data_IF_013430231706
#
_entry.id   IF_013430231706
#
_cell.length_a   1.000
_cell.length_b   1.000
_cell.length_c   1.000
_cell.angle_alpha   90.00
_cell.angle_beta   90.00
_cell.angle_gamma   90.00
#
_symmetry.space_group_name_H-M   'P 1'
#
loop_
_entity.id
_entity.type
_entity.pdbx_description
1 polymer ?
#
# COMPACT_ATOMS: atom_id res chain seq x y z
N UNK A 1 -7.80 -14.27 -1.73
CA UNK A 1 -7.39 -14.66 -0.55
C UNK A 1 -6.62 -13.20 0.41
N UNK A 2 -5.26 -13.35 -0.54
CA UNK A 2 -4.78 -12.28 -0.04
C UNK A 2 -4.51 -11.01 0.51
N UNK A 3 -5.48 -10.18 -0.45
CA UNK A 3 -5.89 -8.86 -0.35
C UNK A 3 -6.53 -8.71 0.52
N UNK A 4 -7.87 -9.18 1.35
CA UNK A 4 -8.32 -8.88 2.33
C UNK A 4 -8.29 -9.57 3.31
N UNK A 5 -7.22 -10.60 3.35
CA UNK A 5 -6.46 -11.57 5.07
C UNK A 5 -5.26 -10.19 5.44
N UNK A 6 -4.72 -9.44 5.10
CA UNK A 6 -4.28 -8.57 5.76
C UNK A 6 -4.91 -7.19 5.96
N UNK A 7 -5.88 -6.94 5.50
CA UNK A 7 -6.99 -6.05 6.32
C UNK A 7 -7.47 -6.92 7.82
N UNK A 8 -7.75 -7.74 7.39
CA UNK A 8 -8.81 -9.22 8.65
C UNK A 8 -7.70 -9.10 9.37
N UNK A 9 -6.35 -9.92 9.03
CA UNK A 9 -5.26 -10.13 10.02
C UNK A 9 -4.90 -9.18 11.12
N UNK A 10 -4.63 -8.04 10.22
CA UNK A 10 -4.51 -6.44 10.90
C UNK A 10 -5.65 -6.26 12.36
N UNK A 11 -6.49 -6.21 11.59
CA UNK A 11 -7.57 -5.98 12.80
C UNK A 11 -7.71 -7.06 13.64
N UNK A 12 -8.09 -8.32 13.40
CA UNK A 12 -7.65 -9.34 14.20
C UNK A 12 -6.88 -9.71 15.18
N UNK A 13 -5.74 -9.05 15.01
CA UNK A 13 -4.20 -9.07 15.61
C UNK A 13 -4.21 -8.19 17.00
N UNK A 14 -4.84 -7.11 15.79
CA UNK A 14 -5.22 -5.66 16.96
C UNK A 14 -6.13 -5.91 17.69
N UNK A 15 -7.41 -6.25 17.32
CA UNK A 15 -8.47 -6.72 18.64
C UNK A 15 -7.83 -7.56 19.45
N UNK A 16 -7.00 -8.47 20.01
CA UNK A 16 -5.98 -9.67 20.71
C UNK A 16 -5.11 -8.45 21.44
N UNK A 17 -4.69 -7.73 20.80
CA UNK A 17 -3.33 -6.65 21.08
C UNK A 17 -3.33 -5.50 22.02
N UNK A 18 -4.91 -5.02 21.61
CA UNK A 18 -5.63 -3.94 22.41
C UNK A 18 -5.54 -4.70 23.80
N UNK A 19 -5.36 -5.93 24.15
CA UNK A 19 -5.99 -6.34 25.28
C UNK A 19 -4.37 -6.66 25.87
N UNK A 20 -3.04 -5.97 25.64
CA UNK A 20 -2.04 -5.57 25.64
C UNK A 20 -0.61 -5.35 25.44
N UNK A 21 -0.56 -4.92 24.35
CA UNK A 21 0.39 -3.93 23.25
C UNK A 21 0.07 -3.46 22.48
N UNK A 22 -0.47 -2.22 22.77
CA UNK A 22 -1.21 -0.83 22.20
C UNK A 22 -0.05 -0.10 20.73
N UNK A 23 1.23 -0.35 21.26
CA UNK A 23 2.35 0.12 20.55
C UNK A 23 2.90 -0.16 19.39
N UNK A 24 2.57 -1.73 19.10
CA UNK A 24 2.45 -2.58 17.54
C UNK A 24 1.25 -2.02 16.84
N UNK A 25 0.25 -1.70 17.41
CA UNK A 25 -1.18 -1.28 16.80
C UNK A 25 -1.10 0.18 16.43
N UNK A 26 -0.40 0.95 17.07
CA UNK A 26 -0.44 2.23 16.46
C UNK A 26 0.63 2.44 15.63
N UNK A 27 1.77 1.77 15.26
CA UNK A 27 3.15 1.40 14.35
C UNK A 27 2.56 1.20 13.00
N UNK A 28 1.82 0.54 13.23
CA UNK A 28 0.96 0.21 11.37
C UNK A 28 -0.14 0.91 11.52
N UNK A 29 -1.25 1.36 12.07
CA UNK A 29 -2.71 1.99 12.13
C UNK A 29 -2.32 3.97 11.92
N UNK A 30 -1.12 3.62 11.04
CA UNK A 30 -1.15 5.66 10.61
C UNK A 30 -1.64 5.65 9.83
N UNK A 31 -3.15 5.89 10.07
CA UNK A 31 -4.41 6.68 9.76
C UNK A 31 -5.40 7.60 10.60
N UNK A 32 -5.73 8.86 10.24
CA UNK A 32 -6.41 9.11 11.11
C UNK A 32 -8.17 8.23 10.70
N UNK A 33 -8.58 7.96 9.53
CA UNK A 33 -9.55 7.48 9.50
C UNK A 33 -9.90 6.06 10.03
N UNK A 34 -9.14 5.05 11.24
CA UNK A 34 -9.39 4.26 11.48
C UNK A 34 -10.04 4.29 13.39
N UNK A 35 -9.50 5.54 13.65
CA UNK A 35 -9.63 6.05 15.08
C UNK A 35 -10.93 6.34 15.51
N UNK A 36 -11.89 6.48 14.71
CA UNK A 36 -13.64 6.28 14.67
C UNK A 36 -14.33 5.28 15.25
N UNK A 37 -13.16 4.07 14.99
CA UNK A 37 -13.92 2.74 15.03
C UNK A 37 -13.82 2.20 16.93
N UNK A 38 -14.68 2.79 17.48
CA UNK A 38 -15.22 2.10 18.30
C UNK A 38 -16.37 1.54 18.54
N UNK A 39 -16.74 0.38 19.53
CA UNK A 39 -15.41 -1.01 20.12
C UNK A 39 -16.18 -2.34 19.38
N UNK A 40 -16.61 -2.02 17.91
CA UNK A 40 -17.30 -3.73 17.26
C UNK A 40 -16.36 -3.84 16.19
N UNK A 41 -15.28 -4.04 16.40
CA UNK A 41 -14.21 -3.80 15.88
C UNK A 41 -14.28 -5.41 14.68
N UNK A 42 -15.05 -6.63 14.83
CA UNK A 42 -15.15 -7.66 14.20
C UNK A 42 -16.57 -7.05 12.98
N UNK A 43 -17.90 -6.36 14.16
CA UNK A 43 -18.77 -6.22 12.78
C UNK A 43 -17.90 -5.29 12.17
N UNK A 44 -17.36 -4.41 11.84
CA UNK A 44 -16.79 -3.51 10.69
C UNK A 44 -15.77 -4.38 10.08
N UNK A 45 -14.91 -5.06 10.09
CA UNK A 45 -14.27 -6.21 9.52
C UNK A 45 -15.42 -7.06 8.45
N UNK A 46 -16.27 -7.71 9.56
CA UNK A 46 -17.58 -8.20 8.36
C UNK A 46 -18.47 -7.74 7.58
N UNK A 47 -18.74 -5.91 7.81
CA UNK A 47 -19.18 -5.22 6.42
C UNK A 47 -18.02 -4.91 5.61
N UNK A 48 -16.86 -4.61 6.10
CA UNK A 48 -15.88 -4.43 4.56
C UNK A 48 -15.52 -5.84 3.86
N UNK A 49 -15.92 -7.00 4.76
CA UNK A 49 -15.58 -8.37 3.69
C UNK A 49 -16.78 -8.82 3.13
N UNK A 50 -17.92 -7.95 3.43
CA UNK A 50 -19.35 -7.79 2.58
C UNK A 50 -18.95 -7.16 1.45
N UNK A 51 -18.71 -5.97 1.69
CA UNK A 51 -18.40 -5.18 0.53
C UNK A 51 -17.34 -5.71 -0.11
N UNK A 52 -16.10 -6.04 0.27
CA UNK A 52 -15.29 -7.07 -1.19
C UNK A 52 -16.22 -7.77 -1.88
N UNK A 53 -16.63 -9.15 -1.50
CA UNK A 53 -17.29 -10.18 -2.14
C UNK A 53 -18.63 -9.34 -2.36
N UNK A 54 -18.90 -8.19 -2.78
CA UNK A 54 -20.25 -7.71 -3.62
C UNK A 54 -19.85 -7.11 -4.74
N UNK A 55 -18.17 -5.86 -4.35
CA UNK A 55 -17.69 -5.47 -5.68
C UNK A 55 -16.75 -6.59 -6.44
N UNK A 56 -16.48 -7.78 -5.59
CA UNK A 56 -15.80 -9.04 -6.36
C UNK A 56 -16.83 -9.05 -7.59
N UNK A 57 -18.26 -9.83 -6.69
CA UNK A 57 -19.22 -10.09 -7.56
C UNK A 57 -19.67 -9.38 -8.82
N UNK A 58 -19.93 -7.96 -8.76
CA UNK A 58 -20.19 -6.99 -9.38
C UNK A 58 -18.89 -7.47 -10.77
N UNK A 59 -17.76 -7.13 -10.70
CA UNK A 59 -16.81 -7.32 -11.35
C UNK A 59 -16.85 -8.43 -12.11
N UNK A 60 -16.75 -9.62 -11.41
CA UNK A 60 -17.49 -10.82 -12.23
C UNK A 60 -18.45 -10.90 -13.00
N UNK A 61 -19.67 -10.26 -12.43
CA UNK A 61 -20.81 -10.46 -13.69
C UNK A 61 -20.37 -9.26 -14.79
N UNK A 62 -20.10 -8.12 -14.84
CA UNK A 62 -19.94 -7.20 -15.71
C UNK A 62 -18.98 -7.83 -16.43
N UNK A 63 -17.80 -8.24 -16.52
CA UNK A 63 -16.69 -9.08 -17.07
C UNK A 63 -17.59 -10.34 -17.88
N UNK A 64 -18.62 -11.19 -17.27
CA UNK A 64 -19.31 -12.22 -17.69
C UNK A 64 -20.19 -11.43 -19.02
N UNK A 65 -20.90 -10.50 -18.44
CA UNK A 65 -22.13 -9.99 -19.57
C UNK A 65 -21.28 -9.58 -20.55
N UNK A 66 -20.03 -9.10 -20.99
CA UNK A 66 -19.11 -8.15 -22.00
C UNK A 66 -19.19 -9.38 -23.22
N UNK A 67 -19.41 -10.64 -23.00
CA UNK A 67 -19.06 -11.93 -23.93
C UNK A 67 -17.97 -11.78 -24.29
N UNK A 68 -17.24 -11.33 -23.88
CA UNK A 68 -15.69 -11.49 -24.38
C UNK A 68 -14.73 -12.50 -23.13
N UNK A 69 -15.24 -12.80 -22.23
CA UNK A 69 -14.40 -13.46 -21.10
C UNK A 69 -15.58 -15.16 -21.50
N UNK A 70 -14.86 -15.68 -20.75
CA UNK A 70 -15.41 -16.76 -20.21
C UNK A 70 -15.68 -16.84 -18.94
N UNK A 71 -16.57 -17.54 -18.28
CA UNK A 71 -17.13 -17.75 -16.77
C UNK A 71 -15.81 -17.97 -16.25
N UNK A 72 -14.98 -18.42 -16.47
CA UNK A 72 -13.58 -18.89 -16.04
C UNK A 72 -13.15 -17.90 -15.82
N UNK A 73 -12.59 -17.41 -17.22
CA UNK A 73 -11.84 -15.89 -17.08
C UNK A 73 -12.48 -14.59 -16.14
N UNK A 74 -14.14 -14.45 -16.95
CA UNK A 74 -14.11 -13.41 -15.67
C UNK A 74 -14.46 -13.70 -13.95
N UNK A 75 -14.48 -14.70 -13.43
CA UNK A 75 -13.86 -15.04 -12.31
C UNK A 75 -12.92 -14.95 -11.77
N UNK A 76 -11.91 -15.23 -12.46
CA UNK A 76 -10.48 -15.10 -12.02
C UNK A 76 -9.64 -13.45 -12.00
N UNK A 77 -10.07 -13.15 -13.12
CA UNK A 77 -9.77 -11.50 -13.28
C UNK A 77 -10.38 -10.49 -11.62
N UNK A 78 -12.03 -11.15 -11.87
CA UNK A 78 -12.28 -10.58 -10.59
C UNK A 78 -11.97 -10.75 -9.22
N UNK A 79 -11.11 -12.05 -9.29
CA UNK A 79 -10.85 -12.48 -8.27
C UNK A 79 -9.24 -11.76 -7.66
N UNK A 80 -8.13 -11.36 -8.52
CA UNK A 80 -7.05 -11.10 -9.08
C UNK A 80 -7.14 -9.15 -9.16
N UNK A 81 -8.21 -8.79 -9.46
CA UNK A 81 -8.46 -7.67 -9.72
C UNK A 81 -8.75 -7.01 -7.92
N UNK A 82 -9.63 -7.19 -7.73
CA UNK A 82 -10.31 -6.57 -6.44
C UNK A 82 -8.92 -6.88 -5.13
N UNK A 83 -7.97 -7.41 -4.92
CA UNK A 83 -7.03 -8.10 -4.10
C UNK A 83 -5.71 -7.26 -4.20
N UNK A 84 -5.74 -6.56 -6.18
CA UNK A 84 -5.01 -6.04 -6.27
C UNK A 84 -3.55 -6.78 -6.36
N UNK A 85 -4.06 -7.99 -6.72
CA UNK A 85 -3.01 -9.31 -7.54
C UNK A 85 -2.68 -9.35 -8.84
N UNK A 86 -2.83 -8.66 -10.02
CA UNK A 86 -2.49 -8.83 -11.25
C UNK A 86 -2.19 -9.87 -12.28
N UNK A 87 -2.96 -11.63 -11.12
CA UNK A 87 -2.45 -12.71 -12.40
C UNK A 87 -3.69 -12.42 -13.18
N UNK A 88 -3.49 -13.40 -14.56
CA UNK A 88 -4.31 -13.39 -15.41
C UNK A 88 -4.06 -14.80 -15.95
N UNK A 89 -5.13 -15.34 -16.53
CA UNK A 89 -5.56 -16.66 -17.30
C UNK A 89 -4.76 -17.01 -18.58
N UNK A 90 -4.39 -15.80 -18.87
CA UNK A 90 -3.47 -15.53 -20.63
C UNK A 90 -2.41 -14.97 -20.26
N UNK A 91 -1.17 -15.31 -21.07
CA UNK A 91 0.41 -14.60 -20.63
C UNK A 91 0.10 -13.04 -21.11
N UNK A 92 -0.77 -12.74 -22.05
CA UNK A 92 -0.77 -11.42 -22.21
C UNK A 92 -1.76 -10.48 -21.59
N UNK A 93 -1.50 -11.04 -20.36
CA UNK A 93 -2.29 -10.38 -18.97
C UNK A 93 -4.16 -9.66 -19.99
N UNK A 94 -4.19 -8.40 -19.90
CA UNK A 94 -5.41 -7.80 -20.37
C UNK A 94 -5.51 -7.90 -21.87
N UNK A 95 -4.37 -7.20 -22.03
CA UNK A 95 -4.41 -7.49 -23.48
C UNK A 95 -4.78 -8.27 -24.45
N UNK A 96 -4.65 -9.27 -23.88
CA UNK A 96 -5.66 -10.63 -24.89
C UNK A 96 -6.50 -10.82 -25.21
N UNK A 97 -7.48 -9.67 -24.64
CA UNK A 97 -9.12 -9.33 -25.38
C UNK A 97 -9.05 -8.70 -25.77
N UNK A 98 -8.27 -7.32 -26.23
CA UNK A 98 -8.00 -6.51 -27.18
C UNK A 98 -9.70 -5.74 -27.02
N UNK A 99 -10.68 -5.34 -26.07
CA UNK A 99 -11.66 -5.09 -25.71
C UNK A 99 -11.55 -3.69 -25.29
N UNK A 100 -11.94 -2.47 -25.36
CA UNK A 100 -11.99 -1.67 -24.75
C UNK A 100 -13.23 -1.31 -23.82
N UNK A 101 -13.99 -2.26 -23.47
CA UNK A 101 -15.09 -2.58 -22.36
C UNK A 101 -14.43 -3.26 -21.31
N UNK A 102 -13.79 -4.25 -21.85
CA UNK A 102 -12.80 -4.95 -20.29
C UNK A 102 -11.92 -4.54 -20.00
N UNK A 103 -10.97 -3.64 -20.89
CA UNK A 103 -10.24 -2.59 -19.95
C UNK A 103 -11.33 -1.44 -19.33
N UNK A 104 -11.83 -0.77 -19.60
CA UNK A 104 -12.97 0.00 -19.32
C UNK A 104 -13.32 -0.07 -17.49
N UNK A 105 -13.90 -1.48 -17.47
CA UNK A 105 -14.32 -2.47 -16.60
C UNK A 105 -12.80 -2.37 -15.49
N UNK A 106 -11.82 -2.81 -15.86
CA UNK A 106 -11.11 -3.34 -15.11
C UNK A 106 -10.66 -2.13 -14.41
N UNK A 107 -10.24 -1.13 -15.32
CA UNK A 107 -10.01 -0.19 -14.77
C UNK A 107 -10.90 1.02 -13.66
N UNK A 108 -11.73 0.66 -13.69
CA UNK A 108 -12.58 1.19 -12.70
C UNK A 108 -12.79 0.79 -11.40
N UNK A 109 -12.71 -0.89 -11.14
CA UNK A 109 -12.74 -1.83 -10.25
C UNK A 109 -10.89 -1.87 -9.75
N UNK A 110 -10.11 -1.53 -10.69
CA UNK A 110 -8.45 -1.27 -9.97
C UNK A 110 -8.48 0.05 -9.42
N UNK A 111 -9.47 1.27 -9.91
CA UNK A 111 -9.37 1.95 -8.77
C UNK A 111 -9.78 2.29 -7.87
N UNK A 112 -10.85 1.62 -7.28
CA UNK A 112 -11.68 0.95 -6.60
C UNK A 112 -11.21 0.39 -5.55
N UNK A 113 -9.87 -0.81 -5.97
CA UNK A 113 -9.32 -1.90 -5.07
C UNK A 113 -8.41 -0.40 -4.30
N UNK A 114 -7.65 0.80 -5.20
CA UNK A 114 -6.71 1.40 -4.46
C UNK A 114 -7.23 2.63 -3.50
N UNK A 115 -8.71 2.82 -3.53
CA UNK A 115 -9.46 3.50 -2.69
C UNK A 115 -9.58 2.76 -1.26
N UNK A 116 -9.25 3.80 -0.23
CA UNK A 116 -9.25 3.19 1.24
C UNK A 116 -10.73 2.50 1.50
N UNK A 117 -10.74 1.38 2.12
CA UNK A 117 -12.26 0.65 2.06
C UNK A 117 -13.35 1.17 2.75
N UNK A 118 -12.75 1.97 3.81
CA UNK A 118 -13.54 2.23 4.89
C UNK A 118 -13.84 3.58 4.00
N UNK A 119 -13.57 4.56 2.66
CA UNK A 119 -14.61 5.61 2.65
C UNK A 119 -15.46 5.06 1.61
N UNK A 120 -14.96 3.49 1.02
CA UNK A 120 -16.06 2.86 -0.03
C UNK A 120 -17.49 2.73 0.81
N UNK A 121 -17.30 2.17 2.33
CA UNK A 121 -18.43 2.29 3.02
C UNK A 121 -19.11 2.79 3.19
N UNK A 122 -18.75 4.22 3.78
CA UNK A 122 -19.53 5.42 4.15
C UNK A 122 -20.20 5.99 2.65
N UNK A 123 -19.87 5.86 1.18
CA UNK A 123 -19.92 5.82 0.14
C UNK A 123 -21.59 5.21 0.11
N UNK A 124 -21.31 3.74 0.35
CA UNK A 124 -22.77 3.18 0.28
C UNK A 124 -23.80 3.32 1.26
N UNK A 125 -23.25 4.03 2.59
CA UNK A 125 -24.30 4.62 3.34
C UNK A 125 -25.01 5.62 2.88
N UNK A 126 -24.83 6.22 1.93
CA UNK A 126 -24.63 7.68 1.34
C UNK A 126 -24.17 8.98 2.35
N UNK A 127 -23.10 8.74 2.99
CA UNK A 127 -22.31 9.40 3.67
C UNK A 127 -20.82 10.35 2.14
N UNK A 128 -21.90 11.06 1.20
CA UNK A 128 -20.83 11.39 0.16
C UNK A 128 -19.79 12.41 0.90
N UNK A 129 -20.81 12.97 1.43
CA UNK A 129 -20.01 14.28 2.19
C UNK A 129 -18.41 13.74 2.66
N UNK A 130 -18.66 13.27 3.56
CA UNK A 130 -17.48 12.71 4.37
C UNK A 130 -16.68 11.59 3.36
N UNK A 131 -16.79 10.80 1.89
CA UNK A 131 -16.02 10.70 1.31
C UNK A 131 -15.16 11.42 0.58
N UNK A 132 -15.62 12.64 -0.18
CA UNK A 132 -15.13 13.32 -1.35
C UNK A 132 -14.53 14.57 -0.40
N UNK A 133 -14.77 14.44 0.54
CA UNK A 133 -14.23 15.63 1.69
C UNK A 133 -12.82 14.99 2.34
N UNK A 134 -12.80 13.59 2.24
CA UNK A 134 -11.44 13.15 2.61
C UNK A 134 -10.19 13.83 2.06
N UNK A 135 -9.03 14.31 2.81
CA UNK A 135 -7.64 14.85 2.18
C UNK A 135 -6.83 13.90 1.75
N UNK A 136 -7.32 12.71 1.97
CA UNK A 136 -6.31 11.08 1.27
C UNK A 136 -6.81 10.47 -0.12
N UNK A 137 -8.39 10.97 -0.51
CA UNK A 137 -8.70 10.37 -1.22
C UNK A 137 -8.68 11.84 -2.69
N UNK A 138 -8.64 12.92 -2.03
CA UNK A 138 -8.60 14.11 -2.94
C UNK A 138 -7.22 13.44 -3.48
N UNK A 139 -5.72 13.80 -3.07
CA UNK A 139 -4.55 13.69 -3.05
C UNK A 139 -4.34 11.97 -4.00
N UNK A 140 -5.03 11.08 -3.41
CA UNK A 140 -5.43 9.80 -4.72
C UNK A 140 -5.82 10.14 -5.83
N UNK A 141 -6.73 10.81 -5.90
CA UNK A 141 -7.72 11.38 -7.29
C UNK A 141 -6.47 12.22 -8.13
N UNK A 142 -5.63 13.06 -7.47
CA UNK A 142 -4.96 14.16 -7.76
C UNK A 142 -3.90 13.32 -8.59
N UNK A 143 -3.47 12.87 -7.37
CA UNK A 143 -2.28 12.04 -7.87
C UNK A 143 -1.66 11.24 -8.98
N UNK A 144 -3.32 10.45 -9.36
CA UNK A 144 -3.81 9.29 -10.86
C UNK A 144 -3.99 10.65 -11.69
N UNK A 145 -4.69 11.42 -11.75
CA UNK A 145 -4.69 12.53 -12.65
C UNK A 145 -3.74 12.79 -13.57
N UNK A 146 -2.68 13.57 -12.54
CA UNK A 146 -1.47 13.57 -12.85
C UNK A 146 -0.78 12.78 -13.60
N UNK A 147 -0.78 11.58 -13.43
CA UNK A 147 0.22 10.86 -13.47
C UNK A 147 -0.58 10.29 -14.81
N UNK A 148 -1.97 9.70 -15.35
CA UNK A 148 -2.78 9.96 -16.22
C UNK A 148 -1.80 11.11 -17.44
N UNK A 149 -2.28 12.38 -17.09
CA UNK A 149 -1.94 13.39 -17.67
C UNK A 149 -0.66 13.94 -18.39
N UNK A 150 0.14 13.35 -17.60
CA UNK A 150 2.11 12.95 -17.56
C UNK A 150 1.87 12.22 -18.63
N UNK A 151 1.68 11.16 -18.61
CA UNK A 151 1.70 10.10 -19.83
C UNK A 151 1.22 9.81 -20.35
N UNK A 152 -0.30 10.77 -20.54
CA UNK A 152 -0.76 11.13 -22.00
C UNK A 152 -0.30 11.94 -22.98
N UNK A 153 0.68 13.34 -22.29
CA UNK A 153 1.19 14.06 -22.87
C UNK A 153 2.51 13.62 -23.38
N UNK A 154 3.34 12.78 -22.45
CA UNK A 154 4.08 11.67 -23.46
C UNK A 154 4.36 11.31 -24.44
N UNK A 155 2.94 10.46 -24.43
CA UNK A 155 2.92 9.33 -25.20
C UNK A 155 1.97 10.66 -27.36
N UNK A 156 1.48 11.00 -26.61
CA UNK A 156 1.00 12.78 -27.56
C UNK A 156 2.64 13.34 -28.34
N UNK A 157 3.36 13.29 -27.48
CA UNK A 157 4.72 14.41 -27.73
C UNK A 157 5.07 13.13 -28.60
N UNK A 158 5.39 11.76 -28.70
CA UNK A 158 6.23 10.69 -29.47
C UNK A 158 4.97 9.98 -30.31
N UNK A 159 3.71 10.62 -31.07
CA UNK A 159 3.25 10.67 -32.34
C UNK A 159 1.86 9.50 -32.02
N UNK A 160 1.77 9.24 -31.06
CA UNK A 160 0.62 8.14 -30.83
C UNK A 160 -1.17 8.95 -30.85
N UNK A 161 -1.87 8.17 -31.37
CA UNK A 161 -3.44 8.80 -31.28
C UNK A 161 -4.16 8.93 -30.32
N UNK A 162 -4.43 10.22 -30.33
CA UNK A 162 -5.05 10.69 -28.70
C UNK A 162 -5.89 9.41 -28.22
N UNK A 163 -6.63 8.49 -28.58
CA UNK A 163 -7.26 7.56 -28.28
C UNK A 163 -6.80 6.38 -27.50
N UNK A 164 -5.33 6.36 -28.71
CA UNK A 164 -4.47 5.15 -28.12
C UNK A 164 -3.78 5.61 -26.70
N UNK A 165 -3.48 6.79 -26.52
CA UNK A 165 -2.68 7.61 -25.41
C UNK A 165 -3.67 7.58 -24.66
N UNK A 166 -4.54 7.55 -24.90
CA UNK A 166 -5.58 8.01 -23.15
C UNK A 166 -5.94 6.44 -22.65
N UNK A 167 -6.07 5.54 -24.01
CA UNK A 167 -6.83 4.11 -23.28
C UNK A 167 -5.62 3.39 -22.62
N UNK A 168 -4.33 3.68 -23.74
CA UNK A 168 -2.95 2.88 -22.99
C UNK A 168 -2.81 3.63 -21.52
N UNK A 169 -2.22 4.65 -21.71
CA UNK A 169 -1.54 5.64 -20.26
C UNK A 169 -2.75 5.56 -19.48
N UNK A 170 -4.18 5.24 -19.58
CA UNK A 170 -5.14 5.39 -18.27
C UNK A 170 -4.64 3.86 -17.71
N UNK A 171 -5.13 2.54 -18.56
CA UNK A 171 -4.79 1.36 -17.88
C UNK A 171 -3.58 1.12 -17.00
N UNK A 172 -2.58 1.60 -17.81
CA UNK A 172 -0.94 1.10 -17.43
C UNK A 172 -0.92 2.62 -16.12
N UNK A 173 -1.12 3.64 -15.90
CA UNK A 173 -1.18 4.31 -14.68
C UNK A 173 -1.80 3.59 -13.27
N UNK A 174 -3.44 3.29 -13.64
CA UNK A 174 -4.54 3.18 -12.66
C UNK A 174 -3.63 1.22 -12.78
N UNK A 175 -3.37 0.57 -13.05
CA UNK A 175 -3.01 -0.84 -12.98
C UNK A 175 -1.70 -0.69 -11.95
N UNK A 176 -0.61 0.24 -12.12
CA UNK A 176 0.89 0.35 -11.75
C UNK A 176 0.92 0.97 -9.99
N UNK A 177 -0.26 2.49 -10.01
CA UNK A 177 -0.78 3.22 -9.14
C UNK A 177 -1.21 2.34 -8.09
N UNK A 178 -2.10 1.28 -8.49
CA UNK A 178 -2.74 0.62 -7.46
C UNK A 178 -2.04 -0.79 -7.02
N UNK A 179 -1.39 -0.72 -8.08
CA UNK A 179 -0.26 -2.29 -7.95
C UNK A 179 -1.36 -3.48 -7.98
N UNK A 180 -1.43 -3.17 -8.63
CA UNK A 180 -2.54 -4.41 -9.62
C UNK A 180 -1.72 -4.77 -10.27
N UNK A 181 -1.09 -4.42 -11.54
CA UNK A 181 -0.06 -4.85 -12.16
C UNK A 181 -0.64 -5.50 -13.37
N UNK A 182 -1.75 -5.61 -14.01
CA UNK A 182 -2.35 -6.09 -15.29
C UNK A 182 -1.71 -5.01 -16.38
N UNK A 183 -1.24 -5.66 -17.35
CA UNK A 183 -0.77 -4.91 -18.92
C UNK A 183 -2.26 -5.04 -20.07
N UNK A 184 -2.25 -3.84 -20.25
CA UNK A 184 -3.05 -3.90 -21.52
C UNK A 184 -2.09 -4.02 -23.03
N UNK A 185 -0.67 -2.98 -22.66
CA UNK A 185 -0.43 -2.97 -24.30
C UNK A 185 1.41 -3.20 -23.44
N UNK A 186 1.98 -3.34 -24.86
CA UNK A 186 3.59 -3.64 -24.37
C UNK A 186 4.17 -2.05 -24.58
N UNK A 187 4.43 -1.64 -23.47
CA UNK A 187 5.49 -0.79 -23.29
C UNK A 187 6.61 -0.93 -22.98
N UNK A 188 7.29 -1.84 -23.74
CA UNK A 188 8.88 -1.97 -23.74
C UNK A 188 9.24 -1.72 -25.36
N UNK A 189 8.09 -2.10 -26.18
CA UNK A 189 8.10 -2.32 -27.87
C UNK A 189 8.66 -0.60 -28.80
N UNK A 190 9.61 0.11 -27.38
CA UNK A 190 10.59 0.94 -27.89
C UNK A 190 9.02 2.14 -28.40
N UNK A 191 8.23 2.02 -28.23
CA UNK A 191 7.52 3.60 -28.66
C UNK A 191 6.94 4.32 -27.82
N UNK A 192 7.11 3.55 -26.38
CA UNK A 192 6.61 4.49 -24.98
C UNK A 192 8.28 5.46 -24.99
N UNK A 193 8.23 6.69 -24.87
CA UNK A 193 9.31 7.27 -24.59
C UNK A 193 9.36 7.10 -22.88
N UNK A 194 11.24 7.49 -22.38
CA UNK A 194 11.56 7.44 -21.27
C UNK A 194 10.84 7.79 -20.14
N UNK A 195 10.00 9.28 -20.54
CA UNK A 195 9.50 9.64 -19.40
C UNK A 195 8.22 8.44 -19.18
N UNK A 196 7.73 8.10 -19.75
CA UNK A 196 6.74 7.32 -19.23
C UNK A 196 7.15 5.84 -18.53
N UNK A 197 8.10 5.48 -18.57
CA UNK A 197 8.80 4.61 -17.70
C UNK A 197 9.30 5.09 -16.69
N UNK A 198 9.51 6.22 -15.90
CA UNK A 198 10.60 6.89 -15.25
C UNK A 198 8.81 7.25 -14.17
N UNK A 199 7.77 7.17 -14.71
CA UNK A 199 6.35 8.03 -14.13
C UNK A 199 6.18 6.37 -13.48
N UNK A 200 6.16 5.18 -14.22
CA UNK A 200 5.29 4.09 -14.18
C UNK A 200 6.52 3.56 -13.15
N UNK A 201 7.90 3.31 -13.02
CA UNK A 201 8.98 2.70 -11.64
C UNK A 201 8.09 4.20 -10.82
N UNK A 202 8.26 5.38 -10.41
CA UNK A 202 7.26 5.92 -9.68
C UNK A 202 6.23 5.69 -8.77
N UNK A 203 5.21 4.95 -9.79
CA UNK A 203 3.95 4.59 -9.44
C UNK A 203 4.08 3.43 -9.18
N UNK A 204 5.35 2.83 -8.92
CA UNK A 204 5.50 1.17 -8.66
C UNK A 204 5.81 1.30 -7.08
N UNK A 205 6.93 2.57 -6.90
CA UNK A 205 6.75 2.79 -5.42
C UNK A 205 6.16 3.49 -4.65
N UNK A 206 5.00 4.37 -5.45
CA UNK A 206 3.76 5.00 -4.48
C UNK A 206 2.94 4.29 -4.73
N UNK A 207 2.05 3.52 -3.74
CA UNK A 207 1.00 2.51 -3.60
C UNK A 207 -0.16 3.56 -3.46
N UNK A 208 -0.92 3.06 -3.37
CA UNK A 208 -2.49 3.66 -3.09
C UNK A 208 -2.55 4.39 -1.77
N UNK A 209 -4.21 4.34 -1.54
CA UNK A 209 -4.58 4.86 -0.30
C UNK A 209 -4.24 4.00 0.66
N UNK A 210 -4.39 4.26 2.17
CA UNK A 210 -4.13 3.10 3.50
C UNK A 210 -5.18 2.85 3.72
N UNK A 211 -5.40 1.67 3.91
CA UNK A 211 -6.71 0.76 4.18
C UNK A 211 -7.43 0.41 2.72
N UNK A 212 -6.40 -0.02 1.86
CA UNK A 212 -6.87 -0.15 0.66
C UNK A 212 -5.78 -1.64 0.78
N UNK A 213 -5.98 -2.50 -0.27
CA UNK A 213 -5.85 -3.96 -0.64
C UNK A 213 -4.46 -3.95 -1.86
N UNK A 214 -3.63 -2.17 -2.12
CA UNK A 214 -2.73 -2.03 -2.61
C UNK A 214 -1.11 -2.39 -1.63
N UNK A 215 -0.21 -2.86 -2.22
CA UNK A 215 1.23 -2.66 -2.04
C UNK A 215 1.86 -1.41 -1.84
N UNK A 216 3.02 -1.33 -1.91
CA UNK A 216 4.08 -0.37 -2.37
C UNK A 216 4.32 0.91 -0.51
N UNK A 217 4.94 1.97 -1.09
CA UNK A 217 4.58 3.16 -0.25
C UNK A 217 3.73 3.66 -0.35
N UNK A 218 2.35 3.24 0.71
CA UNK A 218 1.65 4.17 1.34
C UNK A 218 1.01 6.02 0.68
N UNK A 219 0.20 5.80 -0.26
CA UNK A 219 0.07 7.90 -0.56
C UNK A 219 0.30 8.59 0.45
N UNK A 220 -0.35 7.97 1.41
CA UNK A 220 -0.71 8.81 2.89
C UNK A 220 0.60 8.83 3.48
N UNK A 221 1.81 8.13 3.51
CA UNK A 221 2.96 8.52 4.38
C UNK A 221 3.83 9.59 3.53
N UNK A 222 3.76 9.19 2.15
CA UNK A 222 4.37 10.02 1.05
C UNK A 222 4.08 11.33 1.41
N UNK A 223 2.53 11.44 1.05
CA UNK A 223 1.64 13.08 1.51
C UNK A 223 2.45 13.46 2.92
N UNK A 224 2.35 12.64 4.00
CA UNK A 224 2.88 13.31 5.33
C UNK A 224 4.41 13.48 5.33
N UNK A 225 5.30 12.85 4.66
CA UNK A 225 6.52 13.53 5.05
C UNK A 225 7.08 14.33 3.68
N UNK A 226 6.11 14.53 2.60
CA UNK A 226 6.16 15.97 1.68
C UNK A 226 5.98 17.05 2.80
N UNK A 227 4.38 17.01 3.52
CA UNK A 227 4.17 18.17 4.74
C UNK A 227 5.67 18.19 5.53
N UNK A 228 5.79 17.22 5.86
CA UNK A 228 7.32 17.05 6.80
C UNK A 228 8.30 17.97 6.52
N UNK A 229 8.89 17.64 5.28
CA UNK A 229 9.79 18.58 4.43
C UNK A 229 9.25 19.96 3.93
N UNK A 230 8.36 20.54 3.88
CA UNK A 230 7.71 21.49 3.46
C UNK A 230 7.73 22.14 5.16
N UNK A 231 7.47 21.76 5.72
CA UNK A 231 7.39 22.11 7.23
C UNK A 231 8.59 22.50 7.93
N UNK A 232 9.68 22.26 7.23
CA UNK A 232 11.24 21.90 7.94
C UNK A 232 11.74 23.07 6.99
N UNK A 233 11.39 23.40 5.66
CA UNK A 233 11.82 24.60 4.99
C UNK A 233 10.92 25.71 5.57
N UNK A 234 10.16 25.61 5.75
CA UNK A 234 9.27 27.03 6.18
C UNK A 234 10.16 27.34 7.91
N UNK A 235 10.20 26.23 8.70
CA UNK A 235 10.67 26.40 9.93
C UNK A 235 12.45 27.07 9.84
N UNK A 236 12.91 26.83 8.79
CA UNK A 236 14.06 27.39 8.38
C UNK A 236 14.20 28.76 8.03
N UNK A 237 13.34 28.72 7.66
CA UNK A 237 12.98 30.48 6.76
C UNK A 237 12.31 31.16 7.69
N UNK A 238 11.42 30.82 8.33
CA UNK A 238 11.09 31.37 9.39
C UNK A 238 10.82 30.67 10.78
N UNK A 239 12.18 31.04 11.69
CA UNK A 239 12.08 30.09 12.91
C UNK A 239 11.34 30.20 14.37
N UNK A 240 10.33 31.40 13.76
CA UNK A 240 9.51 32.05 14.84
C UNK A 240 8.23 31.10 14.84
N UNK A 241 7.37 30.48 13.69
CA UNK A 241 6.39 30.37 12.84
C UNK A 241 6.44 28.57 13.46
N UNK A 242 5.31 28.39 14.56
CA UNK A 242 4.70 27.08 14.66
C UNK A 242 3.90 26.40 13.89
N UNK A 243 4.24 25.90 12.85
CA UNK A 243 3.40 25.05 12.46
C UNK A 243 2.95 23.45 12.66
N UNK A 244 1.81 23.01 12.78
CA UNK A 244 1.67 21.54 13.05
C UNK A 244 1.17 20.99 11.46
N UNK A 245 1.31 19.97 11.37
CA UNK A 245 1.02 18.87 10.56
C UNK A 245 -0.17 18.41 10.60
N UNK A 246 -1.06 18.87 9.62
CA UNK A 246 -2.43 17.99 10.01
C UNK A 246 -2.96 17.18 9.15
N UNK A 247 -3.71 16.02 9.18
CA UNK A 247 -4.28 14.98 8.21
C UNK A 247 -5.79 15.22 8.37
N UNK A 248 -6.98 15.35 7.39
CA UNK A 248 -8.04 15.43 7.56
C UNK A 248 -8.27 16.64 8.94
N UNK A 249 -7.92 17.75 9.18
CA UNK A 249 -8.22 18.49 10.20
C UNK A 249 -7.60 18.05 11.18
N UNK A 250 -7.01 16.82 11.64
CA UNK A 250 -6.81 16.46 12.86
C UNK A 250 -4.98 16.69 13.17
N UNK A 251 -4.14 16.96 13.91
CA UNK A 251 -3.15 16.89 13.95
C UNK A 251 -2.48 15.81 14.50
N UNK A 252 -1.46 15.65 13.60
CA UNK A 252 -0.78 14.34 13.43
C UNK A 252 0.27 14.54 14.59
N UNK A 253 0.54 13.72 15.55
CA UNK A 253 1.50 13.78 16.67
C UNK A 253 3.06 13.25 16.11
N UNK A 254 3.54 13.91 16.78
CA UNK A 254 5.30 13.79 16.61
C UNK A 254 5.81 12.62 16.44
N UNK A 255 5.44 11.48 17.37
CA UNK A 255 5.63 10.33 17.11
C UNK A 255 5.66 9.71 16.06
N UNK A 256 4.55 9.32 15.80
CA UNK A 256 3.75 9.15 14.35
C UNK A 256 4.66 9.81 13.12
N UNK A 257 5.18 10.89 13.32
CA UNK A 257 5.96 11.44 12.04
C UNK A 257 7.34 10.67 12.29
N UNK A 258 7.85 10.69 13.47
CA UNK A 258 9.23 10.07 13.33
C UNK A 258 9.12 8.26 12.82
N UNK A 259 7.96 7.64 13.23
CA UNK A 259 7.41 6.09 12.88
C UNK A 259 7.70 6.36 11.10
N UNK A 260 6.51 7.41 10.72
CA UNK A 260 6.86 7.74 9.15
C UNK A 260 7.92 7.69 8.16
N UNK A 261 8.69 8.47 9.05
CA UNK A 261 10.29 9.39 8.75
C UNK A 261 11.23 7.52 8.83
N UNK A 262 11.02 6.99 9.71
CA UNK A 262 12.27 5.80 9.71
C UNK A 262 11.85 5.04 8.80
N UNK A 263 10.21 4.56 8.28
CA UNK A 263 9.68 3.58 7.54
C UNK A 263 10.40 4.23 6.17
N UNK A 264 10.24 5.54 5.16
CA UNK A 264 11.20 5.51 4.53
C UNK A 264 12.13 5.66 4.63
N UNK A 265 13.05 6.02 5.34
CA UNK A 265 14.62 5.23 5.61
C UNK A 265 14.79 3.92 5.30
N UNK A 266 14.17 2.98 6.01
CA UNK A 266 13.98 1.87 5.73
C UNK A 266 13.73 1.08 4.54
N UNK A 267 12.88 1.89 3.75
CA UNK A 267 12.32 0.87 2.38
C UNK A 267 13.55 1.77 1.36
N UNK A 268 13.91 2.89 1.71
CA UNK A 268 15.22 3.06 0.80
C UNK A 268 15.96 2.35 0.85
N UNK A 269 16.84 2.16 2.01
CA UNK A 269 17.70 1.69 2.97
C UNK A 269 17.81 -0.09 2.30
N UNK A 270 16.27 -0.27 2.05
CA UNK A 270 16.00 -1.43 1.53
C UNK A 270 16.00 -2.09 -0.07
N UNK A 271 15.67 -1.06 -0.62
CA UNK A 271 15.70 -0.66 -1.84
C UNK A 271 17.17 -0.70 -2.72
N UNK A 272 18.19 0.16 -2.10
CA UNK A 272 19.30 0.12 -2.24
C UNK A 272 20.14 -1.43 -1.96
N UNK A 273 19.69 -1.72 -1.17
CA UNK A 273 20.51 -2.75 -0.60
C UNK A 273 20.00 -3.99 -1.31
N UNK A 274 19.39 -4.07 -1.70
CA UNK A 274 18.19 -5.31 -2.52
C UNK A 274 18.75 -5.34 -3.91
N UNK A 275 18.83 -4.16 -4.66
CA UNK A 275 19.38 -3.65 -5.77
C UNK A 275 20.42 -4.19 -6.11
N UNK A 276 21.67 -3.60 -5.22
CA UNK A 276 22.95 -4.08 -5.18
C UNK A 276 23.11 -5.94 -5.11
N UNK A 277 22.03 -6.37 -4.05
CA UNK A 277 22.19 -7.80 -3.62
C UNK A 277 21.71 -8.84 -5.42
N UNK A 278 20.62 -8.12 -5.87
CA UNK A 278 20.60 -8.94 -6.99
C UNK A 278 21.19 -8.41 -8.11
N UNK A 279 21.90 -7.85 -8.37
CA UNK A 279 23.03 -7.17 -9.21
C UNK A 279 24.25 -8.13 -9.43
N UNK A 280 24.54 -8.88 -7.71
CA UNK A 280 25.61 -9.77 -7.63
C UNK A 280 24.80 -11.58 -8.45
N UNK A 281 23.71 -11.54 -8.37
CA UNK A 281 22.85 -12.71 -8.56
C UNK A 281 22.43 -12.67 -10.14
N UNK A 282 22.34 -11.61 -10.90
CA UNK A 282 22.26 -11.21 -12.00
C UNK A 282 23.44 -10.19 -12.93
N UNK A 283 24.68 -10.55 -13.17
CA UNK A 283 25.58 -9.85 -13.29
C UNK A 283 25.25 -9.17 -15.18
N UNK A 284 24.49 -9.72 -15.79
CA UNK A 284 24.89 -9.74 -16.88
C UNK A 284 23.19 -9.20 -17.01
N UNK A 285 22.86 -8.74 -16.00
CA UNK A 285 21.64 -7.66 -16.78
C UNK A 285 21.50 -6.23 -16.30
N UNK A 286 20.68 -5.58 -17.24
CA UNK A 286 21.02 -4.03 -16.68
C UNK A 286 20.61 -3.48 -15.97
N UNK A 287 20.94 -2.21 -15.53
CA UNK A 287 20.74 -1.37 -14.57
C UNK A 287 19.21 -0.73 -14.20
N UNK A 288 18.64 -1.29 -15.13
CA UNK A 288 17.23 -0.47 -15.12
C UNK A 288 16.63 -2.01 -15.22
N UNK A 289 16.63 -2.87 -15.54
CA UNK A 289 16.24 -4.16 -15.00
C UNK A 289 16.11 -4.66 -13.47
N UNK A 290 17.70 -4.64 -13.23
CA UNK A 290 17.67 -4.86 -11.38
C UNK A 290 16.80 -3.84 -10.58
N UNK A 291 16.99 -2.81 -11.05
CA UNK A 291 16.30 -1.96 -10.31
C UNK A 291 14.56 -1.81 -10.05
N UNK A 292 13.96 -2.14 -11.61
CA UNK A 292 12.64 -2.05 -11.58
C UNK A 292 12.12 -3.46 -11.10
N UNK A 293 13.09 -4.42 -10.87
CA UNK A 293 12.70 -5.99 -10.25
C UNK A 293 12.61 -5.73 -8.55
N UNK A 294 13.47 -5.12 -8.09
CA UNK A 294 13.12 -4.33 -6.41
C UNK A 294 12.16 -3.71 -6.61
N UNK A 295 11.88 -2.65 -7.10
CA UNK A 295 10.74 -1.78 -7.04
C UNK A 295 9.41 -2.69 -6.98
N UNK A 296 9.33 -3.07 -8.18
CA UNK A 296 8.19 -3.89 -8.20
C UNK A 296 8.03 -5.39 -7.13
N UNK A 297 9.32 -5.78 -6.65
CA UNK A 297 9.00 -6.63 -5.49
C UNK A 297 8.51 -5.84 -4.24
N UNK A 298 9.32 -4.62 -4.11
CA UNK A 298 9.14 -3.81 -2.81
C UNK A 298 7.30 -3.67 -2.64
N UNK A 299 6.91 -3.25 -4.54
CA UNK A 299 5.99 -3.00 -4.50
C UNK A 299 4.82 -3.52 -4.30
N UNK A 300 5.43 -4.54 -4.64
CA UNK A 300 4.39 -5.51 -5.24
C UNK A 300 2.97 -5.62 -6.19
N UNK A 301 4.36 -5.03 -7.32
CA UNK A 301 3.73 -4.51 -8.09
C UNK A 301 3.02 -5.47 -9.53
N UNK A 302 4.14 -6.42 -8.98
CA UNK A 302 4.18 -7.32 -10.45
C UNK A 302 4.98 -7.31 -12.04
N UNK A 303 4.11 -6.39 -12.52
CA UNK A 303 4.88 -6.09 -14.06
C UNK A 303 6.11 -5.70 -13.86
N UNK A 304 7.40 -5.13 -14.77
CA UNK A 304 8.62 -4.57 -14.43
C UNK A 304 9.20 -4.15 -15.91
N UNK A 305 10.07 -3.28 -16.27
CA UNK A 305 10.49 -2.76 -17.38
C UNK A 305 11.70 -3.35 -17.75
N UNK A 306 12.22 -3.00 -18.45
CA UNK A 306 13.46 -3.31 -19.18
C UNK A 306 13.22 -5.04 -20.17
N UNK A 307 14.31 -6.14 -19.31
CA UNK A 307 14.40 -7.55 -19.87
C UNK A 307 13.37 -8.59 -19.12
N UNK A 308 12.92 -7.75 -18.51
CA UNK A 308 11.30 -8.36 -17.81
C UNK A 308 10.19 -7.85 -17.42
N UNK A 309 10.41 -7.27 -19.03
CA UNK A 309 9.00 -6.54 -19.59
C UNK A 309 7.55 -7.41 -19.50
N UNK A 310 6.74 -6.60 -19.72
CA UNK A 310 5.25 -6.76 -19.94
C UNK A 310 4.94 -7.85 -20.93
N UNK A 311 5.83 -8.03 -21.74
CA UNK A 311 5.49 -9.45 -22.44
C UNK A 311 6.74 -10.49 -22.36
N UNK A 312 7.55 -10.70 -21.48
CA UNK A 312 8.82 -11.39 -21.15
C UNK A 312 8.23 -12.06 -19.93
N UNK A 313 9.05 -13.05 -19.16
CA UNK A 313 8.82 -13.56 -17.90
C UNK A 313 9.69 -13.36 -17.34
N UNK A 314 9.75 -14.09 -15.42
CA UNK A 314 10.95 -13.91 -14.91
C UNK A 314 11.57 -15.84 -14.81
N UNK A 315 10.86 -15.92 -15.43
CA UNK A 315 11.68 -17.45 -15.72
C UNK A 315 13.35 -17.74 -15.98
N UNK A 316 13.81 -16.71 -16.66
CA UNK A 316 15.04 -16.46 -17.03
C UNK A 316 16.15 -15.81 -16.03
N UNK A 317 15.28 -15.52 -14.65
CA UNK A 317 16.30 -15.59 -13.87
C UNK A 317 16.62 -16.39 -12.99
N UNK A 318 18.11 -16.14 -12.62
CA UNK A 318 18.56 -17.17 -11.67
C UNK A 318 17.78 -17.68 -10.26
N UNK A 319 18.36 -18.89 -9.46
CA UNK A 319 17.19 -19.61 -8.67
C UNK A 319 17.53 -19.43 -7.59
N UNK A 320 18.72 -18.43 -7.33
CA UNK A 320 19.10 -17.67 -6.04
C UNK A 320 18.03 -16.09 -5.88
N UNK A 321 18.42 -15.01 -7.34
CA UNK A 321 17.25 -13.94 -7.56
C UNK A 321 16.14 -14.16 -7.09
N UNK A 322 15.11 -15.34 -7.85
CA UNK A 322 14.22 -15.65 -7.77
C UNK A 322 13.33 -16.11 -5.89
N UNK A 323 14.00 -16.77 -5.61
CA UNK A 323 13.87 -16.54 -4.08
C UNK A 323 14.00 -15.25 -2.94
N UNK A 324 15.45 -14.57 -3.61
CA UNK A 324 15.56 -12.87 -2.79
C UNK A 324 14.04 -12.30 -2.91
N UNK A 325 13.56 -12.31 -4.68
CA UNK A 325 12.81 -11.53 -5.03
C UNK A 325 11.45 -11.83 -4.15
N UNK A 326 11.07 -12.96 -3.74
CA UNK A 326 9.95 -14.34 -3.17
C UNK A 326 9.93 -13.26 -1.69
N UNK A 327 11.21 -13.22 -1.14
CA UNK A 327 10.97 -12.45 0.07
C UNK A 327 10.72 -10.99 0.07
N UNK A 328 11.56 -10.57 -1.20
CA UNK A 328 11.22 -8.91 -1.01
C UNK A 328 9.63 -8.72 -1.05
N UNK A 329 8.71 -9.75 -1.82
CA UNK A 329 7.33 -9.36 -1.97
C UNK A 329 6.83 -9.59 -0.79
N UNK A 330 7.43 -10.27 0.16
CA UNK A 330 6.89 -10.55 1.86
C UNK A 330 7.03 -9.64 2.44
N UNK A 331 8.18 -8.97 2.16
CA UNK A 331 8.46 -7.83 2.65
C UNK A 331 7.85 -6.44 2.83
N UNK A 332 7.80 -6.32 1.21
CA UNK A 332 6.43 -5.11 0.76
C UNK A 332 5.06 -5.64 0.98
N UNK A 333 4.82 -6.70 1.47
CA UNK A 333 3.30 -7.09 1.60
C UNK A 333 2.93 -6.84 3.23
N UNK A 334 3.86 -7.26 4.02
CA UNK A 334 4.03 -7.09 5.75
C UNK A 334 3.35 -5.69 6.15
N UNK A 335 4.32 -4.66 5.67
CA UNK A 335 4.88 -3.45 5.77
C UNK A 335 5.73 -3.45 6.59
N UNK A 336 6.88 -2.58 5.67
CA UNK A 336 8.31 -2.75 6.24
C UNK A 336 8.84 -2.76 7.57
N UNK A 337 8.21 -1.99 8.26
CA UNK A 337 8.52 -2.08 10.01
C UNK A 337 8.36 -3.32 10.49
N UNK A 338 7.02 -3.75 9.81
CA UNK A 338 6.28 -4.76 10.81
C UNK A 338 7.51 -6.06 11.12
N UNK A 339 7.75 -6.41 9.53
CA UNK A 339 8.96 -7.20 9.02
C UNK A 339 10.39 -6.92 9.75
N UNK A 340 10.53 -5.64 9.71
CA UNK A 340 12.43 -5.23 10.08
C UNK A 340 12.12 -5.81 11.92
N UNK A 341 10.64 -5.20 12.18
CA UNK A 341 11.07 -5.52 13.96
C UNK A 341 11.11 -6.92 14.15
N UNK A 342 10.22 -8.32 13.25
CA UNK A 342 10.60 -9.01 13.55
C UNK A 342 11.80 -9.96 13.26
N UNK A 343 12.44 -9.10 12.38
CA UNK A 343 14.54 -9.74 12.36
C UNK A 343 15.19 -9.22 13.29
N UNK A 344 14.82 -8.11 14.38
CA UNK A 344 15.09 -7.24 15.20
C UNK A 344 15.83 -7.96 16.59
N UNK A 345 16.93 -8.14 16.94
CA UNK A 345 17.11 -9.45 17.73
C UNK A 345 16.84 -9.20 19.04
N UNK A 346 16.54 -7.30 19.54
CA UNK A 346 15.61 -7.07 20.78
C UNK A 346 14.48 -7.48 20.40
N UNK A 347 13.71 -7.69 19.44
CA UNK A 347 12.40 -7.90 19.85
C UNK A 347 12.17 -9.48 20.51
N UNK A 348 13.06 -10.05 20.63
CA UNK A 348 12.98 -11.73 20.69
C UNK A 348 13.88 -11.36 22.43
N UNK A 349 14.48 -10.60 22.54
CA UNK A 349 15.26 -10.69 23.92
C UNK A 349 14.16 -10.41 24.79
N UNK A 350 13.78 -11.56 25.95
CA UNK A 350 12.61 -11.31 27.01
C UNK A 350 13.10 -10.01 27.65
N UNK A 351 11.99 -8.75 27.61
CA UNK A 351 12.07 -7.80 28.53
C UNK A 351 11.83 -8.43 30.00
N UNK A 352 13.22 -8.26 30.15
CA UNK A 352 13.16 -8.43 32.03
C UNK A 352 12.01 -7.22 32.02
N UNK A 353 10.17 -7.61 32.27
CA UNK A 353 9.94 -6.60 33.28
C UNK A 353 10.20 -6.37 34.33
N UNK A 354 10.83 -5.65 34.79
CA UNK A 354 11.56 -5.11 36.09
C UNK A 354 10.01 -4.82 37.05
N UNK A 355 9.85 -5.73 37.66
CA UNK A 355 8.47 -5.83 38.22
C UNK A 355 8.14 -4.60 38.91
N UNK A 356 8.00 -3.29 38.55
CA UNK A 356 8.30 -1.71 39.61
C UNK A 356 6.52 -1.92 40.03
N UNK A 357 5.86 -2.65 39.10
CA UNK A 357 4.05 -2.30 39.43
C UNK A 357 3.92 -3.08 40.49
N UNK A 358 4.58 -4.06 40.50
CA UNK A 358 4.39 -5.04 41.87
C UNK A 358 5.14 -5.15 43.07
N UNK A 359 6.37 -4.53 42.87
CA UNK A 359 7.22 -3.82 43.76
C UNK A 359 6.52 -2.38 44.45
N UNK A 360 5.79 -1.34 43.76
CA UNK A 360 5.04 -0.21 43.85
C UNK A 360 3.89 -0.66 44.55
N UNK A 361 3.36 -1.81 44.23
CA UNK A 361 1.66 -2.12 44.74
C UNK A 361 2.16 -3.11 46.15
N UNK A 362 3.15 -3.46 46.08
CA UNK A 362 3.70 -4.30 47.40
C UNK A 362 3.87 -3.26 48.45
N UNK A 363 4.30 -2.07 47.71
CA UNK A 363 5.07 -0.99 49.21
C UNK A 363 4.59 0.15 49.61
N UNK A 364 3.39 -0.24 48.31
CA UNK A 364 1.99 1.01 48.99
C UNK A 364 1.07 -0.58 49.87
N UNK A 365 1.22 -1.40 49.76
CA UNK A 365 0.19 -2.23 50.67
C UNK A 365 0.74 -2.10 51.66
N UNK A 366 1.68 -2.27 51.97
CA UNK A 366 2.82 -2.19 53.58
C UNK A 366 2.84 -0.85 54.02
N UNK A 367 2.60 0.00 53.05
CA UNK A 367 2.32 1.05 53.78
C UNK A 367 1.15 1.45 54.49
N UNK A 368 0.05 1.05 53.56
CA UNK A 368 -1.62 0.60 54.29
C UNK A 368 -1.13 0.24 55.68
N UNK A 369 -0.99 -1.28 55.69
CA UNK A 369 -0.90 -1.88 56.59
C UNK A 369 -0.27 -1.58 58.19
N UNK A 370 0.91 -0.73 57.50
CA UNK A 370 1.63 0.06 58.62
C UNK A 370 0.77 1.21 59.46
N UNK A 371 -0.03 1.81 58.31
CA UNK A 371 -0.93 3.24 58.65
C UNK A 371 -2.00 2.63 59.61
N UNK A 372 -2.34 1.31 59.40
CA UNK A 372 -4.09 0.76 59.74
C UNK A 372 -3.07 0.23 61.02
N UNK A 373 -2.00 -0.63 61.24
CA UNK A 373 -1.69 -0.51 62.51
C UNK A 373 -0.83 0.42 63.68
N UNK A 374 -0.90 1.68 63.47
CA UNK A 374 -0.28 2.51 63.93
C UNK A 374 -1.86 3.41 64.76
N UNK A 375 -2.56 3.47 63.77
CA UNK A 375 -4.67 3.58 64.29
C UNK A 375 -4.94 2.65 64.81
N UNK A 376 -5.13 1.82 65.23
CA UNK A 376 -4.99 0.60 66.17
C UNK A 376 -4.47 0.58 67.57
N UNK A 377 -3.58 1.42 67.75
CA UNK A 377 -2.16 2.15 68.69
C UNK A 377 -2.52 3.15 69.64
N UNK A 378 -3.06 3.86 68.78
CA UNK A 378 -4.00 5.04 69.79
C UNK A 378 -5.30 4.69 69.75
#
# INVERSE_FOLDING_TARGET
>A
FGGMGIIMLGMMILSRVIGGGMALARAELTGPSLSRLRPKLKQTAFALWGLYLFLTLIEFLLLYLTGAMNSFDSLNHALTTMPSGGFSTHDASIGYYDSFLVESIIIVFMFLAGVNFTLLWFIREGDFKRAFGDEEFRNYLTYIFVAVFAIFAALIASGFTVESAVRDGMFQVVSFATSTGYTSSDYMDGSWPLVSHLILFILMVVGASAGSTSGGLKLLRVNLAFKVAMRELVRIAQPRKVEQIRMNGEVVEQNQIGLIVGMLFVWVGLFFFSSLLLAIFMPAESFESVTIVVASSLGNTGPTLGNFGPSETWEGMNSAALIFTSILMWFGRLELLTAVILIHPRTWRRETRVHSDRAAIALFRRMMEEKEEKKKQE
#
